data_IF_019268739385
#
_entry.id   IF_019268739385
#
_cell.length_a   1.000
_cell.length_b   1.000
_cell.length_c   1.000
_cell.angle_alpha   90.00
_cell.angle_beta   90.00
_cell.angle_gamma   90.00
#
_symmetry.space_group_name_H-M   'P 1'
#
loop_
_entity.id
_entity.type
_entity.pdbx_description
1 polymer ?
#
# COMPACT_ATOMS: atom_id res chain seq x y z
N UNK A 1 -60.56 10.71 25.23
CA UNK A 1 -59.46 12.41 25.00
C UNK A 1 -58.20 12.11 26.07
N UNK A 2 -57.86 11.71 26.77
CA UNK A 2 -56.52 12.03 27.49
C UNK A 2 -55.33 11.92 26.76
N UNK A 3 -55.25 11.29 25.38
CA UNK A 3 -53.57 10.73 24.83
C UNK A 3 -53.45 11.77 23.56
N UNK A 4 -54.74 12.73 23.21
CA UNK A 4 -54.22 13.78 21.84
C UNK A 4 -53.98 15.18 22.72
N UNK A 5 -54.33 15.15 24.37
CA UNK A 5 -54.02 16.35 24.76
C UNK A 5 -52.10 16.33 25.19
N UNK A 6 -51.84 14.77 26.22
CA UNK A 6 -50.23 14.24 26.15
C UNK A 6 -49.74 14.77 25.18
N UNK A 7 -49.96 14.04 23.59
CA UNK A 7 -49.20 14.49 22.41
C UNK A 7 -49.13 16.14 22.26
N UNK A 8 -50.28 16.66 22.72
CA UNK A 8 -49.78 17.98 21.90
C UNK A 8 -48.98 18.56 23.03
N UNK A 9 -49.44 18.25 24.30
CA UNK A 9 -48.39 19.15 25.58
C UNK A 9 -46.63 18.91 25.22
N UNK A 10 -46.26 17.42 25.20
CA UNK A 10 -45.01 16.82 24.32
C UNK A 10 -44.38 17.56 23.13
N UNK A 11 -45.81 17.37 22.01
CA UNK A 11 -44.97 18.85 20.94
C UNK A 11 -44.54 19.94 21.19
N UNK A 12 -45.90 21.05 22.54
CA UNK A 12 -44.96 22.05 22.70
C UNK A 12 -44.01 22.12 23.88
N UNK A 13 -43.48 21.34 24.20
CA UNK A 13 -42.13 21.10 25.30
C UNK A 13 -41.04 20.71 23.90
N UNK A 14 -41.51 19.85 23.19
CA UNK A 14 -40.33 19.61 22.21
C UNK A 14 -39.83 20.92 21.67
N UNK A 15 -41.22 21.82 20.47
CA UNK A 15 -40.74 22.88 20.19
C UNK A 15 -39.91 24.12 21.32
N UNK A 16 -40.25 23.97 22.40
CA UNK A 16 -39.03 24.57 23.39
C UNK A 16 -37.93 24.48 23.58
N UNK A 17 -37.87 23.26 23.41
CA UNK A 17 -36.51 23.12 23.88
C UNK A 17 -35.59 22.73 22.63
N UNK A 18 -35.70 22.65 21.81
CA UNK A 18 -35.01 22.18 20.63
C UNK A 18 -33.55 22.46 20.46
N UNK A 19 -33.18 23.50 20.42
CA UNK A 19 -31.70 23.69 20.64
C UNK A 19 -30.94 22.58 21.93
N UNK A 20 -31.45 22.31 22.98
CA UNK A 20 -30.59 21.14 23.95
C UNK A 20 -31.47 20.08 23.24
N UNK A 21 -32.35 19.54 22.63
CA UNK A 21 -32.51 18.15 22.16
C UNK A 21 -31.38 18.02 20.86
N UNK A 22 -31.44 19.09 20.26
CA UNK A 22 -30.63 19.13 19.12
C UNK A 22 -29.14 18.41 19.46
N UNK A 23 -28.48 19.84 20.57
CA UNK A 23 -27.19 19.55 21.12
C UNK A 23 -27.09 18.14 21.60
N UNK A 24 -27.87 17.54 22.21
CA UNK A 24 -28.02 16.04 23.46
C UNK A 24 -27.99 14.95 21.68
N UNK A 25 -28.74 15.26 21.18
CA UNK A 25 -28.71 13.91 20.10
C UNK A 25 -27.11 14.29 18.92
N UNK A 26 -27.08 15.50 18.56
CA UNK A 26 -25.58 15.81 18.19
C UNK A 26 -24.61 14.89 18.72
N UNK A 27 -24.64 15.26 19.92
CA UNK A 27 -23.36 14.30 21.09
C UNK A 27 -23.29 12.80 20.96
N UNK A 28 -24.67 12.60 21.39
CA UNK A 28 -24.59 10.92 20.78
C UNK A 28 -24.37 10.50 19.51
N UNK A 29 -24.71 10.91 18.70
CA UNK A 29 -24.86 10.88 17.20
C UNK A 29 -23.10 10.78 16.93
N UNK A 30 -22.43 11.67 17.59
CA UNK A 30 -21.08 12.17 17.41
C UNK A 30 -20.20 10.96 17.93
N UNK A 31 -20.71 10.63 18.95
CA UNK A 31 -20.12 9.60 19.88
C UNK A 31 -20.06 7.97 19.68
N UNK A 32 -21.10 7.67 18.95
CA UNK A 32 -21.72 6.85 17.84
C UNK A 32 -20.96 6.52 16.62
N UNK A 33 -20.70 7.42 16.16
CA UNK A 33 -19.73 7.63 14.82
C UNK A 33 -18.52 7.34 15.19
N UNK A 34 -17.71 7.89 15.88
CA UNK A 34 -16.37 7.62 16.58
C UNK A 34 -16.22 6.39 16.78
N UNK A 35 -17.24 5.87 17.85
CA UNK A 35 -16.98 4.23 18.14
C UNK A 35 -17.33 3.54 17.13
N UNK A 36 -18.39 3.42 15.78
CA UNK A 36 -18.21 2.43 14.58
C UNK A 36 -17.01 2.96 13.85
N UNK A 37 -17.46 3.95 14.09
CA UNK A 37 -15.51 4.48 12.85
C UNK A 37 -14.00 3.38 13.46
N UNK A 38 -13.76 4.17 14.42
CA UNK A 38 -12.68 2.88 15.20
C UNK A 38 -12.55 1.89 14.83
N UNK A 39 -13.94 1.17 15.43
CA UNK A 39 -14.10 -0.35 15.61
C UNK A 39 -14.04 -0.62 13.91
N UNK A 40 -14.51 0.00 12.78
CA UNK A 40 -14.49 -0.78 11.76
C UNK A 40 -13.39 -0.70 10.69
N UNK A 41 -12.39 0.62 11.12
CA UNK A 41 -10.61 0.78 10.33
C UNK A 41 -10.15 -0.22 11.14
N UNK A 42 -9.82 -1.02 11.98
CA UNK A 42 -9.06 -1.66 12.12
C UNK A 42 -9.23 -3.00 11.43
N UNK A 43 -10.57 -3.47 11.08
CA UNK A 43 -10.59 -4.93 10.32
C UNK A 43 -10.05 -4.90 8.64
N UNK A 44 -10.86 -3.54 8.36
CA UNK A 44 -10.92 -3.33 6.92
C UNK A 44 -9.19 -2.28 6.29
N UNK A 45 -8.78 -2.11 7.11
CA UNK A 45 -7.12 -1.98 7.48
C UNK A 45 -6.04 -2.97 7.08
N UNK A 46 -6.50 -4.27 7.74
CA UNK A 46 -5.97 -5.83 7.95
C UNK A 46 -6.61 -6.02 6.02
N UNK A 47 -8.42 -6.23 6.13
CA UNK A 47 -8.47 -7.07 4.94
C UNK A 47 -7.50 -6.01 3.67
N UNK A 48 -7.62 -4.89 3.74
CA UNK A 48 -6.84 -4.37 2.57
C UNK A 48 -5.56 -4.41 2.48
N UNK A 49 -4.77 -4.64 3.53
CA UNK A 49 -3.47 -5.36 3.23
C UNK A 49 -3.54 -6.80 3.10
N UNK A 50 -4.08 -7.34 3.14
CA UNK A 50 -4.10 -8.72 3.36
C UNK A 50 -4.26 -9.16 1.70
N UNK A 51 -5.23 -8.29 1.08
CA UNK A 51 -5.88 -8.28 -0.08
C UNK A 51 -4.18 -7.76 -0.86
N UNK A 52 -3.06 -6.64 -0.96
CA UNK A 52 -2.62 -6.14 -1.41
C UNK A 52 -1.56 -7.43 -1.11
N UNK A 53 -0.83 -8.20 0.04
CA UNK A 53 0.13 -8.73 0.29
C UNK A 53 -0.16 -10.21 -1.02
N UNK A 54 -1.61 -10.55 -1.28
CA UNK A 54 -2.18 -11.87 -2.44
C UNK A 54 -1.51 -11.29 -3.61
N UNK A 55 -2.66 -10.34 -3.64
CA UNK A 55 -2.92 -9.52 -5.35
C UNK A 55 -1.06 -9.33 -5.68
N UNK A 56 -0.42 -8.94 -4.81
CA UNK A 56 0.98 -8.76 -5.27
C UNK A 56 2.09 -10.08 -5.02
N UNK A 57 1.54 -10.58 -4.43
CA UNK A 57 1.99 -12.25 -3.93
C UNK A 57 3.48 -11.50 -3.51
N UNK A 58 3.42 -11.11 -2.38
CA UNK A 58 4.64 -9.98 -1.65
C UNK A 58 5.44 -11.44 -1.54
N UNK A 59 6.85 -11.31 -1.12
CA UNK A 59 7.68 -12.79 -0.54
C UNK A 59 7.96 -12.51 1.22
N UNK A 60 7.33 -13.35 1.92
CA UNK A 60 7.64 -13.59 3.54
C UNK A 60 8.95 -13.20 4.01
N UNK A 61 10.32 -13.82 2.79
CA UNK A 61 10.84 -13.83 3.59
C UNK A 61 12.03 -13.17 2.28
N UNK A 62 12.71 -12.32 2.13
CA UNK A 62 13.88 -11.41 1.19
C UNK A 62 15.55 -12.14 1.87
N UNK A 63 16.39 -12.84 1.47
CA UNK A 63 17.94 -12.60 1.57
C UNK A 63 18.37 -12.34 0.28
N UNK A 64 19.16 -11.36 1.18
CA UNK A 64 20.04 -10.34 0.30
C UNK A 64 21.71 -10.75 0.79
N UNK A 65 22.40 -11.35 -0.51
CA UNK A 65 24.05 -11.69 0.03
C UNK A 65 24.44 -10.54 -0.63
N UNK A 66 25.56 -9.54 0.14
CA UNK A 66 26.90 -8.57 -0.29
C UNK A 66 27.31 -8.95 -1.67
N UNK A 67 27.55 -10.28 -1.69
CA UNK A 67 28.79 -10.76 -3.11
C UNK A 67 27.30 -11.78 -4.23
N UNK A 68 26.50 -11.94 -3.73
CA UNK A 68 25.55 -12.16 -4.73
C UNK A 68 25.33 -14.11 -4.17
N UNK A 69 24.29 -14.72 -4.02
CA UNK A 69 24.16 -16.00 -3.72
C UNK A 69 24.77 -17.01 -4.88
N UNK A 70 25.54 -17.75 -4.57
CA UNK A 70 26.25 -18.79 -5.63
C UNK A 70 25.50 -19.97 -5.94
N UNK A 71 25.75 -21.21 -6.62
CA UNK A 71 24.97 -22.43 -6.53
C UNK A 71 25.07 -23.52 -5.72
N UNK A 72 25.89 -23.40 -4.79
CA UNK A 72 25.66 -24.06 -3.57
C UNK A 72 24.73 -23.34 -2.67
N UNK A 73 24.62 -22.33 -2.08
CA UNK A 73 23.75 -21.54 -1.65
C UNK A 73 22.58 -21.62 -2.18
N UNK A 74 21.95 -21.74 -3.67
CA UNK A 74 20.84 -21.54 -3.67
C UNK A 74 20.58 -23.38 -4.13
N UNK A 75 21.09 -24.01 -4.01
CA UNK A 75 20.78 -25.26 -3.68
C UNK A 75 20.35 -25.57 -2.49
N UNK A 76 21.07 -25.10 -1.17
CA UNK A 76 20.74 -24.83 0.26
C UNK A 76 19.16 -24.41 0.40
N UNK A 77 19.21 -23.65 -0.44
CA UNK A 77 17.93 -22.65 -0.33
C UNK A 77 16.91 -23.12 -0.61
N UNK A 78 16.97 -23.95 -1.98
CA UNK A 78 15.77 -24.77 -2.90
C UNK A 78 15.38 -26.11 -2.02
N UNK A 79 16.48 -26.36 -0.95
CA UNK A 79 16.17 -27.43 0.22
C UNK A 79 15.38 -27.75 1.32
N UNK A 80 15.46 -25.99 1.88
CA UNK A 80 14.80 -25.44 2.76
C UNK A 80 12.96 -26.13 2.78
N UNK A 81 12.68 -26.94 4.42
CA UNK A 81 11.41 -27.36 3.84
C UNK A 81 10.13 -26.41 4.65
N UNK A 82 9.49 -26.19 3.95
CA UNK A 82 8.33 -24.88 4.07
C UNK A 82 8.41 -23.64 3.14
N UNK A 83 9.62 -23.50 2.04
CA UNK A 83 9.03 -22.93 1.46
C UNK A 83 8.29 -23.10 -0.08
N UNK A 84 7.19 -22.66 -0.53
CA UNK A 84 6.18 -22.74 -1.70
C UNK A 84 7.11 -22.27 -2.71
N UNK A 85 7.50 -21.57 -2.98
CA UNK A 85 7.52 -20.52 -4.04
C UNK A 85 9.54 -19.88 -3.74
N UNK A 86 10.24 -20.17 -4.60
CA UNK A 86 11.60 -19.19 -4.65
C UNK A 86 11.39 -18.87 -5.83
N UNK A 87 11.80 -17.49 -5.82
CA UNK A 87 12.60 -16.60 -7.33
C UNK A 87 13.67 -16.14 -6.50
N UNK A 88 14.74 -16.13 -7.90
CA UNK A 88 15.99 -15.12 -7.68
C UNK A 88 15.79 -14.20 -8.17
N UNK A 89 16.90 -12.71 -7.98
CA UNK A 89 16.63 -12.06 -8.73
C UNK A 89 18.28 -11.01 -8.33
N UNK A 90 18.64 -9.90 -8.63
CA UNK A 90 19.14 -9.00 -8.69
C UNK A 90 18.99 -7.56 -8.61
N UNK A 91 19.66 -7.15 -7.37
CA UNK A 91 19.88 -5.74 -7.07
C UNK A 91 21.02 -4.80 -7.78
N UNK A 92 21.30 -3.43 -8.21
CA UNK A 92 21.93 -3.10 -7.84
C UNK A 92 22.25 -1.13 -7.89
N UNK A 93 22.88 -0.89 -6.77
CA UNK A 93 22.68 0.64 -6.77
C UNK A 93 23.25 1.41 -8.23
N UNK A 94 22.34 2.03 -8.38
CA UNK A 94 23.60 3.11 -9.61
C UNK A 94 23.31 5.15 -9.72
N UNK A 95 23.65 5.71 -9.94
CA UNK A 95 23.46 7.08 -9.80
C UNK A 95 23.17 7.38 -11.62
N UNK A 96 21.98 8.13 -11.36
CA UNK A 96 22.06 9.12 -12.56
C UNK A 96 22.67 10.37 -13.45
N UNK A 97 23.44 9.76 -14.37
CA UNK A 97 24.00 10.51 -15.01
C UNK A 97 23.67 11.92 -14.71
N UNK A 98 24.36 13.01 -14.76
CA UNK A 98 24.39 14.39 -14.48
C UNK A 98 22.75 14.87 -12.99
N UNK A 99 22.80 13.78 -12.42
CA UNK A 99 22.21 14.41 -10.70
C UNK A 99 22.96 13.39 -9.50
N UNK A 100 22.47 13.83 -8.57
CA UNK A 100 23.16 13.36 -7.69
C UNK A 100 21.70 12.27 -6.62
N UNK A 101 21.14 12.07 -7.65
CA UNK A 101 20.08 10.93 -7.49
C UNK A 101 20.75 9.30 -7.14
N UNK A 102 20.80 9.01 -6.75
CA UNK A 102 21.18 7.33 -6.35
C UNK A 102 19.85 6.83 -6.81
N UNK A 103 19.59 5.53 -7.41
CA UNK A 103 18.35 4.83 -7.87
C UNK A 103 18.92 3.39 -7.43
N UNK A 104 18.33 2.36 -6.49
CA UNK A 104 18.48 1.08 -6.91
C UNK A 104 17.59 0.36 -7.99
N UNK A 105 18.00 -0.38 -8.58
CA UNK A 105 17.31 -0.94 -9.88
C UNK A 105 17.38 -2.77 -9.37
N UNK A 106 15.77 -2.71 -9.68
CA UNK A 106 16.04 -4.19 -9.06
C UNK A 106 15.79 -5.16 -10.57
N UNK A 107 16.23 -6.81 -10.37
CA UNK A 107 15.32 -7.25 -11.71
C UNK A 107 14.01 -7.79 -11.78
N UNK A 108 13.37 -7.18 -12.52
CA UNK A 108 11.98 -7.19 -12.80
C UNK A 108 11.40 -8.77 -12.07
N UNK A 109 10.38 -8.76 -11.48
CA UNK A 109 10.01 -9.87 -10.88
C UNK A 109 8.73 -10.73 -11.60
N UNK A 110 9.05 -11.95 -11.44
CA UNK A 110 8.09 -12.98 -12.45
C UNK A 110 6.97 -13.30 -11.68
N UNK A 111 7.03 -13.72 -10.30
CA UNK A 111 6.01 -14.33 -9.89
C UNK A 111 5.87 -13.60 -8.56
N UNK A 112 6.50 -13.53 -7.76
CA UNK A 112 7.21 -13.04 -6.12
C UNK A 112 7.06 -11.09 -5.99
N UNK A 113 6.81 -10.33 -5.57
CA UNK A 113 6.81 -9.01 -4.78
C UNK A 113 6.47 -8.50 -6.36
N UNK A 114 5.25 -9.10 -6.90
CA UNK A 114 4.94 -7.99 -8.24
C UNK A 114 4.85 -6.10 -7.55
N UNK A 115 4.65 -5.75 -8.74
CA UNK A 115 4.11 -4.24 -8.60
C UNK A 115 3.09 -4.02 -9.46
N UNK A 116 2.39 -2.97 -8.83
CA UNK A 116 1.10 -2.12 -9.39
C UNK A 116 1.61 -2.02 -10.36
N UNK A 117 0.95 -1.34 -11.15
CA UNK A 117 1.12 -0.32 -12.83
C UNK A 117 0.47 0.57 -12.78
N UNK A 118 0.74 1.53 -12.92
CA UNK A 118 -0.56 2.84 -12.26
C UNK A 118 -0.15 3.34 -14.07
N UNK A 119 0.63 3.46 -14.55
CA UNK A 119 0.83 3.74 -16.17
C UNK A 119 1.70 3.64 -16.93
N UNK A 120 1.39 3.38 -18.47
CA UNK A 120 2.29 2.88 -19.28
C UNK A 120 2.18 1.33 -19.44
N UNK A 121 3.18 0.59 -19.20
CA UNK A 121 3.51 -1.04 -19.49
C UNK A 121 4.80 -1.52 -19.29
N UNK A 122 4.62 -2.71 -18.53
CA UNK A 122 6.30 -3.54 -17.81
C UNK A 122 7.01 -3.32 -19.47
N UNK A 123 8.26 -3.94 -18.92
CA UNK A 123 8.96 -3.71 -19.34
C UNK A 123 9.37 -4.94 -19.58
N UNK A 124 9.75 -5.38 -21.20
CA UNK A 124 9.63 -6.43 -22.14
C UNK A 124 11.27 -6.13 -22.90
N UNK A 125 11.90 -5.24 -22.78
CA UNK A 125 13.46 -5.43 -23.24
C UNK A 125 14.14 -5.19 -22.43
N UNK A 126 15.85 -5.06 -22.51
CA UNK A 126 16.74 -4.87 -21.17
C UNK A 126 17.24 -3.65 -20.86
N UNK A 127 16.77 -3.12 -22.07
CA UNK A 127 17.02 -1.16 -21.92
C UNK A 127 15.92 -0.72 -21.75
N UNK A 128 14.77 -1.27 -21.22
CA UNK A 128 13.16 -0.29 -20.83
C UNK A 128 13.16 -0.90 -18.87
N UNK A 129 12.81 0.43 -18.53
CA UNK A 129 12.61 0.10 -16.98
C UNK A 129 11.23 0.70 -17.07
N UNK A 130 11.02 0.31 -15.66
CA UNK A 130 9.88 0.83 -15.02
C UNK A 130 10.45 1.57 -13.66
N UNK A 131 9.79 2.63 -13.60
CA UNK A 131 9.83 3.84 -12.85
C UNK A 131 9.33 3.97 -11.40
N UNK A 132 9.26 4.30 -10.48
CA UNK A 132 8.71 4.14 -8.80
C UNK A 132 7.65 5.52 -8.91
N UNK A 133 6.78 5.82 -8.95
CA UNK A 133 5.80 6.66 -8.81
C UNK A 133 6.33 8.37 -8.08
N UNK A 134 7.31 8.10 -7.60
CA UNK A 134 8.05 8.89 -6.83
C UNK A 134 8.58 9.98 -7.72
N UNK A 135 9.46 9.19 -9.16
CA UNK A 135 9.61 10.02 -10.08
C UNK A 135 8.61 10.57 -11.02
N UNK A 136 7.50 10.23 -11.14
CA UNK A 136 6.52 10.98 -12.06
C UNK A 136 6.33 12.64 -12.63
N UNK A 137 6.75 13.40 -11.10
CA UNK A 137 7.13 14.69 -11.82
C UNK A 137 8.30 15.23 -12.05
N UNK A 138 9.47 14.05 -12.61
CA UNK A 138 11.08 14.02 -12.94
C UNK A 138 10.90 13.88 -14.43
N UNK A 139 10.62 12.09 -14.51
CA UNK A 139 10.62 11.56 -15.96
C UNK A 139 8.93 11.30 -16.17
N UNK A 140 8.70 11.52 -17.47
CA UNK A 140 7.88 10.72 -18.53
C UNK A 140 7.81 9.46 -18.97
N UNK A 141 7.01 8.30 -19.49
CA UNK A 141 6.84 7.69 -20.37
C UNK A 141 7.45 7.75 -21.79
N UNK A 142 8.46 6.96 -21.95
CA UNK A 142 9.56 7.25 -23.45
C UNK A 142 10.50 7.95 -22.73
N UNK A 143 10.56 8.79 -21.94
CA UNK A 143 11.78 9.56 -21.26
C UNK A 143 13.29 8.28 -21.38
N UNK A 144 14.66 8.91 -21.58
CA UNK A 144 15.84 8.01 -21.51
C UNK A 144 16.55 8.46 -20.29
N UNK A 145 16.58 7.59 -19.30
CA UNK A 145 17.44 7.64 -18.36
C UNK A 145 18.93 7.08 -18.54
N UNK A 146 19.99 7.99 -18.26
CA UNK A 146 21.46 7.20 -18.52
C UNK A 146 22.15 7.15 -17.15
N UNK A 147 22.51 6.29 -16.47
CA UNK A 147 23.00 6.01 -15.53
C UNK A 147 24.67 5.87 -15.66
N UNK A 148 25.06 6.33 -14.48
CA UNK A 148 26.68 6.03 -14.41
C UNK A 148 27.05 5.07 -13.59
N UNK A 149 27.58 4.11 -14.08
CA UNK A 149 28.14 2.78 -13.10
C UNK A 149 29.40 3.63 -12.54
N UNK A 150 29.80 3.39 -10.92
CA UNK A 150 30.62 3.61 -9.79
C UNK A 150 31.59 2.71 -10.78
N UNK A 151 32.70 2.85 -10.98
CA UNK A 151 33.66 1.76 -10.72
C UNK A 151 34.34 1.64 -9.47
N UNK A 152 34.25 0.28 -9.33
CA UNK A 152 34.40 -0.50 -8.02
C UNK A 152 36.33 -0.18 -7.80
#
# INVERSE_FOLDING_TARGET
>A
MKKKKLWKDIKKCFSHTKGRFISIFALMMLGSFALVGLKVTGPNIRDTGNHYFQDLNLSDITVIGDYGIDKENQKAINQLSGSERIEYGYLKDVEIKDSTDAIRIFSNPDEISKYELIEGRNANKDSEIVLSNTYADKYKIGDTIKFSEKED
#
